data_IF_126246884513
#
_entry.id   IF_126246884513
#
_cell.length_a   1.000
_cell.length_b   1.000
_cell.length_c   1.000
_cell.angle_alpha   90.00
_cell.angle_beta   90.00
_cell.angle_gamma   90.00
#
_symmetry.space_group_name_H-M   'P 1'
#
loop_
_entity.id
_entity.type
_entity.pdbx_description
1 polymer ?
#
# COMPACT_ATOMS: atom_id res chain seq x y z
N UNK A 1 -6.39 -4.86 19.71
CA UNK A 1 -5.24 -4.03 19.21
C UNK A 1 -4.59 -3.88 20.21
N UNK A 2 -3.76 -4.40 21.38
CA UNK A 2 -2.45 -4.31 22.44
C UNK A 2 -1.27 -3.96 21.87
N UNK A 3 -0.79 -4.02 20.97
CA UNK A 3 0.56 -3.78 20.02
C UNK A 3 0.28 -2.58 19.29
N UNK A 4 -0.24 -2.03 19.38
CA UNK A 4 -0.38 -0.62 18.43
C UNK A 4 -0.21 0.42 19.01
N UNK A 5 0.42 1.26 18.52
CA UNK A 5 0.75 2.64 19.34
C UNK A 5 1.05 3.71 18.32
N UNK A 6 0.74 5.05 18.48
CA UNK A 6 1.83 6.00 18.40
C UNK A 6 3.56 5.72 18.47
N UNK A 7 4.14 5.72 17.68
CA UNK A 7 5.72 6.26 18.20
C UNK A 7 6.06 7.31 19.02
N UNK A 8 6.34 6.91 20.28
CA UNK A 8 7.35 7.98 21.71
C UNK A 8 8.38 7.77 21.38
N UNK A 9 9.11 8.94 21.63
CA UNK A 9 10.67 8.93 22.52
C UNK A 9 10.85 7.98 23.83
N UNK A 10 9.94 8.37 24.31
CA UNK A 10 10.03 7.74 26.17
C UNK A 10 9.38 6.58 25.87
N UNK A 11 8.78 5.77 25.18
CA UNK A 11 8.30 4.18 25.52
C UNK A 11 9.35 3.50 25.17
N UNK A 12 9.98 2.30 25.66
CA UNK A 12 10.34 1.55 25.06
C UNK A 12 9.18 0.07 24.81
N UNK A 13 9.03 -0.06 23.23
CA UNK A 13 8.75 -0.43 22.56
C UNK A 13 9.03 -2.40 22.51
N UNK A 14 8.67 -3.74 23.14
CA UNK A 14 9.25 -4.23 23.02
C UNK A 14 9.17 -5.10 21.69
N UNK A 15 10.31 -5.76 21.45
CA UNK A 15 10.21 -6.30 19.40
C UNK A 15 10.15 -5.53 18.57
N UNK A 16 9.82 -4.39 18.50
CA UNK A 16 10.01 -3.25 17.82
C UNK A 16 11.15 -3.23 16.45
N UNK A 17 10.34 -3.73 15.30
CA UNK A 17 11.45 -3.84 13.85
C UNK A 17 12.34 -2.35 14.07
N UNK A 18 13.38 -2.54 13.01
CA UNK A 18 14.03 -1.94 13.21
C UNK A 18 14.16 -1.38 11.40
N UNK A 19 13.52 -0.45 11.09
CA UNK A 19 14.07 0.35 9.30
C UNK A 19 15.16 -0.08 8.44
N UNK A 20 15.65 -0.47 7.71
CA UNK A 20 16.56 -0.62 6.76
C UNK A 20 16.62 -0.05 5.72
N UNK A 21 17.50 0.42 5.21
CA UNK A 21 17.80 0.96 3.90
C UNK A 21 19.46 0.44 2.99
N UNK A 22 19.36 0.11 1.40
CA UNK A 22 20.06 -0.52 1.01
C UNK A 22 21.39 0.69 0.18
N UNK A 23 21.99 0.25 1.02
CA UNK A 23 23.60 1.42 0.78
C UNK A 23 24.46 0.46 -0.30
N UNK A 24 24.99 0.70 -1.60
CA UNK A 24 25.76 -0.28 -2.32
C UNK A 24 25.46 -1.87 -2.12
N UNK A 25 24.28 -1.83 -1.87
CA UNK A 25 23.58 -3.17 -1.93
C UNK A 25 23.76 -4.37 -0.70
N UNK A 26 23.99 -3.41 0.52
CA UNK A 26 24.51 -4.09 1.41
C UNK A 26 23.29 -3.20 2.93
N UNK A 27 22.32 -3.86 3.39
CA UNK A 27 21.21 -3.73 4.00
C UNK A 27 22.09 -2.60 5.40
N UNK A 28 21.56 -1.58 5.48
CA UNK A 28 21.63 -0.71 6.91
C UNK A 28 20.63 0.01 7.60
N UNK A 29 20.89 -0.09 8.80
CA UNK A 29 20.31 0.88 9.48
C UNK A 29 19.23 2.24 8.59
N UNK A 30 18.29 2.43 8.74
CA UNK A 30 17.71 3.38 8.00
C UNK A 30 17.89 4.74 9.05
N UNK A 31 17.24 6.14 8.13
CA UNK A 31 17.17 6.89 9.38
C UNK A 31 16.12 6.98 10.46
N UNK A 32 16.28 7.95 11.32
CA UNK A 32 14.77 7.36 12.13
C UNK A 32 14.05 8.75 11.83
N UNK A 33 12.59 8.03 11.81
CA UNK A 33 11.78 9.50 11.43
C UNK A 33 11.65 10.44 12.46
N UNK A 34 11.09 11.60 12.25
CA UNK A 34 10.57 12.22 13.64
C UNK A 34 9.00 11.90 13.90
N UNK A 35 8.64 11.16 14.19
CA UNK A 35 7.73 10.51 14.39
C UNK A 35 6.43 12.21 14.46
N UNK A 36 6.83 12.88 15.50
CA UNK A 36 6.12 14.28 15.54
C UNK A 36 5.50 15.02 14.70
N UNK A 37 6.41 14.54 13.54
CA UNK A 37 6.09 15.95 11.77
C UNK A 37 4.85 14.43 11.60
N UNK A 38 5.20 13.19 11.56
CA UNK A 38 3.65 12.49 10.99
C UNK A 38 2.40 12.36 11.52
N UNK A 39 2.88 11.89 12.57
CA UNK A 39 1.78 12.45 13.45
C UNK A 39 0.54 11.13 12.59
N UNK A 40 -1.03 11.95 13.30
CA UNK A 40 -1.82 11.38 12.59
C UNK A 40 -2.03 10.51 10.62
N UNK A 41 -0.69 11.21 9.98
CA UNK A 41 -0.81 11.11 8.49
C UNK A 41 0.04 9.73 8.57
N UNK A 42 0.43 9.23 9.50
CA UNK A 42 1.62 7.84 9.39
C UNK A 42 2.31 6.99 10.29
N UNK A 43 2.33 7.67 11.51
CA UNK A 43 3.36 7.06 12.54
C UNK A 43 2.65 6.45 13.76
N UNK A 44 1.76 5.66 13.03
CA UNK A 44 1.02 4.51 13.47
C UNK A 44 2.00 3.22 13.92
N UNK A 45 2.73 2.74 14.90
CA UNK A 45 2.80 1.44 14.80
C UNK A 45 1.79 0.19 14.99
N UNK A 46 2.18 -0.99 14.25
CA UNK A 46 1.19 -2.19 14.86
C UNK A 46 1.66 -3.29 14.47
N UNK A 47 1.18 -4.44 14.34
CA UNK A 47 1.32 -5.56 14.05
C UNK A 47 0.40 -6.40 13.04
N UNK A 48 0.58 -7.16 12.29
CA UNK A 48 -0.17 -7.84 11.09
C UNK A 48 -1.67 -8.09 12.09
N UNK A 49 -1.18 -8.83 13.21
CA UNK A 49 -2.79 -9.31 14.49
C UNK A 49 -3.44 -8.07 14.41
N UNK A 50 -2.81 -7.18 15.18
CA UNK A 50 -3.40 -6.01 15.41
C UNK A 50 -4.20 -5.10 14.16
N UNK A 51 -3.87 -5.10 13.24
CA UNK A 51 -4.37 -4.51 11.92
C UNK A 51 -5.61 -5.63 11.39
N UNK A 52 -5.25 -6.88 11.60
CA UNK A 52 -6.29 -7.86 11.28
C UNK A 52 -7.70 -7.58 12.27
N UNK A 53 -7.34 -7.17 13.45
CA UNK A 53 -8.49 -7.16 14.64
C UNK A 53 -9.20 -5.74 14.37
N UNK A 54 -7.95 -4.54 13.91
CA UNK A 54 -8.85 -3.55 13.31
C UNK A 54 -9.69 -3.76 12.15
N UNK A 55 -9.20 -4.48 11.06
CA UNK A 55 -9.95 -4.82 10.05
C UNK A 55 -11.58 -5.67 10.28
N UNK A 56 -11.47 -6.24 11.58
CA UNK A 56 -12.96 -7.13 12.08
C UNK A 56 -13.55 -5.87 12.82
N UNK A 57 -13.18 -5.07 13.27
CA UNK A 57 -13.53 -4.29 14.28
C UNK A 57 -14.15 -3.18 13.01
N UNK A 58 -13.93 -2.65 12.21
CA UNK A 58 -14.46 -1.85 11.18
C UNK A 58 -15.49 -3.01 10.28
N UNK A 59 -15.26 -3.95 9.90
CA UNK A 59 -16.24 -4.57 9.35
C UNK A 59 -17.66 -4.75 10.03
N UNK A 60 -17.14 -5.24 11.62
CA UNK A 60 -18.50 -5.60 12.59
C UNK A 60 -19.22 -4.39 12.82
N UNK A 61 -18.99 -3.46 12.42
CA UNK A 61 -19.25 -2.11 12.64
C UNK A 61 -19.16 -2.00 14.61
N UNK A 62 -18.28 -2.18 15.26
CA UNK A 62 -17.45 -2.46 16.17
C UNK A 62 -17.01 -1.03 16.48
N UNK A 63 -16.58 -0.66 15.95
CA UNK A 63 -15.22 0.90 15.96
C UNK A 63 -15.80 1.53 15.30
N UNK A 64 -16.77 1.40 14.08
CA UNK A 64 -17.40 2.71 13.59
C UNK A 64 -18.69 2.45 13.31
N UNK A 65 -19.61 3.36 13.35
CA UNK A 65 -20.97 3.21 12.65
C UNK A 65 -21.65 2.57 11.20
N UNK A 66 -22.05 2.01 10.76
CA UNK A 66 -22.55 1.67 9.25
C UNK A 66 -22.79 2.82 8.56
N UNK A 67 -23.58 4.02 8.78
CA UNK A 67 -23.42 5.15 8.45
C UNK A 67 -21.71 5.56 7.68
N UNK A 68 -20.97 5.59 8.99
CA UNK A 68 -19.35 6.15 9.18
C UNK A 68 -18.76 5.38 7.52
N UNK A 69 -19.18 3.48 8.02
CA UNK A 69 -17.96 2.87 6.84
C UNK A 69 -18.71 3.30 5.81
N UNK A 70 -19.80 3.42 5.31
CA UNK A 70 -20.10 3.28 3.97
C UNK A 70 -19.84 4.47 3.36
N UNK A 71 -19.62 5.91 4.30
CA UNK A 71 -18.86 7.15 4.10
C UNK A 71 -17.33 6.91 3.57
N UNK A 72 -16.89 6.10 4.60
CA UNK A 72 -15.40 6.11 4.67
C UNK A 72 -15.16 4.95 3.17
N UNK A 73 -16.04 3.78 2.68
CA UNK A 73 -15.59 3.22 1.52
C UNK A 73 -16.33 3.41 0.05
N UNK A 74 -17.11 4.52 -0.05
CA UNK A 74 -17.60 5.23 -1.20
C UNK A 74 -16.68 5.75 -1.99
N UNK A 75 -16.78 5.39 -3.40
CA UNK A 75 -15.93 6.13 -4.25
C UNK A 75 -16.69 7.04 -5.10
N UNK A 76 -16.04 8.19 -4.66
CA UNK A 76 -17.30 9.53 -4.26
C UNK A 76 -16.29 10.15 -5.87
N UNK A 77 -17.22 11.06 -6.38
CA UNK A 77 -17.10 11.46 -8.25
C UNK A 77 -16.51 12.67 -7.85
N UNK A 78 -15.31 13.07 -8.52
CA UNK A 78 -14.76 14.86 -8.71
C UNK A 78 -15.60 15.59 -9.69
N UNK A 79 -15.34 16.79 -9.19
CA UNK A 79 -15.94 18.02 -10.13
C UNK A 79 -15.94 17.61 -11.46
N UNK A 80 -14.97 17.02 -12.04
CA UNK A 80 -14.58 16.49 -13.40
C UNK A 80 -15.93 15.32 -13.68
N UNK A 81 -16.38 14.76 -13.20
CA UNK A 81 -17.53 13.67 -13.52
C UNK A 81 -16.50 12.27 -12.95
N UNK A 82 -15.26 12.36 -13.10
CA UNK A 82 -14.63 11.20 -12.71
C UNK A 82 -14.59 10.91 -11.52
N UNK A 83 -14.76 9.44 -10.93
CA UNK A 83 -14.22 8.43 -10.14
C UNK A 83 -13.12 9.10 -9.37
N UNK A 84 -13.02 9.21 -8.24
CA UNK A 84 -11.75 9.61 -7.55
C UNK A 84 -11.01 8.33 -7.35
N UNK A 85 -11.34 7.06 -7.32
CA UNK A 85 -10.97 6.01 -6.64
C UNK A 85 -9.90 5.19 -5.44
N UNK A 86 -10.72 6.68 -4.52
CA UNK A 86 -10.41 7.15 -3.40
C UNK A 86 -11.54 7.24 -2.09
N UNK A 87 -12.48 6.76 -1.05
CA UNK A 87 -12.82 6.98 -0.03
C UNK A 87 -12.17 7.70 1.10
N UNK A 88 -13.05 7.74 2.46
CA UNK A 88 -12.25 8.24 3.54
C UNK A 88 -11.03 7.24 3.92
N UNK A 89 -9.46 8.10 3.58
CA UNK A 89 -8.28 6.73 3.65
C UNK A 89 -8.67 5.96 3.15
N UNK A 90 -8.71 5.49 2.03
CA UNK A 90 -9.04 4.07 1.50
C UNK A 90 -8.68 4.16 -0.29
N UNK A 91 -7.73 3.59 -0.51
CA UNK A 91 -7.98 3.77 -2.02
C UNK A 91 -8.68 2.48 -2.33
N UNK A 92 -10.21 2.61 -3.79
CA UNK A 92 -10.97 1.71 -4.07
C UNK A 92 -10.48 1.39 -5.44
N UNK A 93 -10.22 0.17 -5.67
CA UNK A 93 -9.64 -0.87 -6.69
C UNK A 93 -9.84 -1.92 -6.95
N UNK A 94 -9.66 -2.94 -7.77
CA UNK A 94 -9.52 -4.07 -7.60
C UNK A 94 -8.52 -5.70 -8.03
N UNK A 95 -8.77 -6.98 -7.10
CA UNK A 95 -7.60 -7.47 -7.69
C UNK A 95 -8.87 -8.59 -8.34
N UNK A 96 -8.00 -9.13 -9.26
CA UNK A 96 -8.38 -9.79 -10.66
C UNK A 96 -10.16 -9.40 -10.67
N UNK A 97 -10.54 -8.21 -11.48
CA UNK A 97 -11.98 -8.02 -11.44
C UNK A 97 -12.81 -8.14 -9.64
N UNK A 98 -12.36 -8.30 -8.73
CA UNK A 98 -13.14 -8.39 -7.21
C UNK A 98 -12.78 -6.96 -6.94
N UNK A 99 -13.77 -6.09 -6.35
CA UNK A 99 -13.61 -4.73 -5.41
C UNK A 99 -12.67 -5.06 -4.28
N UNK A 100 -11.88 -4.47 -4.11
CA UNK A 100 -10.82 -3.73 -3.24
C UNK A 100 -11.13 -2.59 -2.41
N UNK A 101 -10.78 -2.56 -0.99
CA UNK A 101 -10.28 -1.32 -0.56
C UNK A 101 -8.67 -1.39 0.13
N UNK A 102 -7.88 -0.62 -0.34
CA UNK A 102 -6.50 -0.68 -0.10
C UNK A 102 -6.06 0.26 0.57
N UNK A 103 -4.38 0.18 1.39
CA UNK A 103 -3.80 1.20 1.75
C UNK A 103 -2.61 1.16 2.33
N UNK A 104 -1.92 1.56 1.26
CA UNK A 104 -0.05 1.43 1.42
C UNK A 104 0.87 2.16 2.43
N UNK A 105 1.33 2.14 2.34
CA UNK A 105 2.25 3.47 3.61
C UNK A 105 3.94 3.20 3.47
N UNK A 106 4.31 3.92 3.53
CA UNK A 106 5.79 4.16 3.34
C UNK A 106 6.49 5.41 4.33
N UNK A 107 7.83 4.91 5.14
CA UNK A 107 8.09 5.59 5.47
C UNK A 107 9.62 5.50 6.06
N UNK A 108 10.50 6.13 6.19
CA UNK A 108 12.09 5.46 6.59
C UNK A 108 12.27 4.49 7.08
N UNK A 109 12.90 3.73 5.84
CA UNK A 109 13.39 1.96 6.85
C UNK A 109 12.00 1.09 6.22
N UNK A 110 10.74 1.65 5.99
CA UNK A 110 9.66 1.08 6.10
C UNK A 110 8.34 0.47 4.90
N UNK A 111 7.57 -0.20 5.04
CA UNK A 111 6.57 -0.35 4.17
C UNK A 111 5.88 -1.25 4.35
N UNK A 112 4.29 -0.55 4.03
CA UNK A 112 2.93 -1.57 4.57
C UNK A 112 2.67 -1.70 3.97
N UNK A 113 1.57 -2.71 2.88
CA UNK A 113 0.32 -2.93 1.99
C UNK A 113 -0.72 -3.27 2.99
N UNK A 114 -2.02 -2.89 2.76
CA UNK A 114 -2.99 -3.51 3.24
C UNK A 114 -4.38 -3.75 2.14
N UNK A 115 -4.56 -4.80 1.94
CA UNK A 115 -5.75 -5.52 0.91
C UNK A 115 -7.19 -5.95 1.82
N UNK A 116 -8.10 -5.16 1.67
CA UNK A 116 -9.17 -5.72 2.14
C UNK A 116 -10.47 -6.27 0.88
N UNK A 117 -10.73 -7.10 0.87
CA UNK A 117 -11.92 -7.40 -0.69
C UNK A 117 -13.27 -8.14 0.73
N UNK A 118 -14.28 -7.16 0.43
CA UNK A 118 -15.28 -7.28 1.42
C UNK A 118 -16.50 -8.29 1.40
N UNK A 119 -16.68 -8.56 -0.26
CA UNK A 119 -17.59 -9.61 -0.73
C UNK A 119 -17.25 -11.14 -0.39
N UNK A 120 -15.86 -11.41 -0.27
CA UNK A 120 -14.71 -12.31 -0.16
C UNK A 120 -14.60 -12.03 1.21
N UNK A 121 -14.49 -11.65 1.78
CA UNK A 121 -13.93 -11.49 3.45
C UNK A 121 -12.35 -11.81 3.75
N UNK A 122 -11.44 -11.10 2.45
CA UNK A 122 -10.27 -11.93 2.95
C UNK A 122 -9.45 -10.36 3.00
N UNK A 123 -8.59 -10.45 4.19
CA UNK A 123 -7.97 -9.37 4.39
C UNK A 123 -6.41 -9.53 4.61
N UNK A 124 -5.64 -8.80 3.43
CA UNK A 124 -4.42 -9.43 3.43
C UNK A 124 -3.51 -8.22 3.99
N UNK A 125 -2.79 -8.58 4.90
CA UNK A 125 -1.69 -7.41 5.54
C UNK A 125 -0.49 -7.54 5.07
N UNK A 126 0.56 -6.62 4.48
CA UNK A 126 2.08 -7.40 4.37
C UNK A 126 2.85 -5.45 5.04
N UNK A 127 3.83 -6.12 6.18
CA UNK A 127 4.75 -5.43 6.94
C UNK A 127 5.70 -5.73 6.45
N UNK A 128 6.90 -4.36 5.85
CA UNK A 128 7.98 -4.53 5.70
C UNK A 128 9.55 -3.82 6.47
N UNK A 129 10.23 -4.11 7.48
CA UNK A 129 10.96 -3.49 7.68
C UNK A 129 12.57 -3.05 6.76
N UNK A 130 11.63 -2.92 5.37
CA UNK A 130 13.07 -2.47 4.34
C UNK A 130 12.39 -1.58 2.97
N UNK A 131 12.99 -0.89 2.38
CA UNK A 131 12.19 -0.19 1.17
C UNK A 131 12.16 -1.12 -0.19
N UNK A 132 13.20 -1.85 0.17
CA UNK A 132 13.06 -2.46 -1.21
C UNK A 132 12.30 -3.79 -1.51
N UNK A 133 11.10 -3.91 -0.47
CA UNK A 133 10.82 -4.94 -0.47
C UNK A 133 9.14 -5.44 -1.03
N UNK A 134 8.74 -4.38 -2.12
CA UNK A 134 7.37 -4.14 -3.18
C UNK A 134 6.28 -4.59 -2.20
N UNK A 135 6.01 -4.28 -1.46
CA UNK A 135 4.66 -5.06 -0.81
C UNK A 135 3.60 -5.18 -1.15
N UNK A 136 3.74 -3.76 -2.14
CA UNK A 136 2.28 -3.99 -2.45
C UNK A 136 2.18 -4.79 -3.96
N UNK A 137 2.91 -5.20 -4.74
CA UNK A 137 2.96 -6.66 -5.50
C UNK A 137 2.90 -7.82 -5.19
N UNK A 138 3.52 -7.85 -3.81
CA UNK A 138 3.45 -9.22 -2.38
C UNK A 138 2.19 -9.74 -1.66
N UNK A 139 1.45 -8.18 -1.62
CA UNK A 139 0.18 -8.32 -1.01
C UNK A 139 -1.12 -8.80 -2.59
N UNK A 140 -0.81 -8.06 -3.61
CA UNK A 140 -1.89 -8.31 -4.93
C UNK A 140 -1.61 -9.58 -4.74
N UNK A 141 -0.56 -10.59 -4.75
CA UNK A 141 -0.53 -11.89 -5.44
C UNK A 141 -0.86 -12.76 -3.83
N UNK A 142 -0.74 -12.37 -2.91
CA UNK A 142 -1.56 -13.35 -1.68
C UNK A 142 -3.07 -12.94 -1.77
N UNK A 143 -3.49 -12.07 -2.09
CA UNK A 143 -4.94 -11.72 -1.95
C UNK A 143 -5.42 -12.75 -3.29
N UNK A 144 -4.71 -12.35 -4.49
CA UNK A 144 -5.44 -13.28 -5.45
C UNK A 144 -4.98 -14.90 -5.42
N UNK A 145 -4.27 -14.76 -4.80
CA UNK A 145 -3.74 -16.94 -4.18
C UNK A 145 -4.80 -16.68 -3.32
N UNK A 146 -5.72 -16.21 -2.72
CA UNK A 146 -6.54 -16.28 -1.77
C UNK A 146 -7.76 -16.65 -1.98
N UNK A 147 -8.19 -15.86 -3.39
CA UNK A 147 -9.21 -16.14 -4.18
C UNK A 147 -8.81 -17.21 -5.13
N UNK A 148 -7.91 -18.17 -4.89
CA UNK A 148 -7.85 -18.92 -5.99
C UNK A 148 -7.59 -18.78 -7.06
N UNK A 149 -7.48 -17.54 -8.05
CA UNK A 149 -6.74 -17.17 -9.17
C UNK A 149 -5.30 -16.21 -8.96
N UNK A 150 -4.55 -16.91 -8.30
CA UNK A 150 -3.16 -16.43 -8.82
C UNK A 150 -2.89 -15.86 -10.01
N UNK A 151 -1.67 -14.39 -10.05
CA UNK A 151 -1.20 -14.19 -11.16
C UNK A 151 -0.66 -15.00 -11.71
N UNK A 152 -0.11 -15.11 -12.54
CA UNK A 152 0.93 -16.10 -13.39
C UNK A 152 2.56 -15.85 -12.81
N UNK A 153 3.07 -16.89 -12.44
CA UNK A 153 4.83 -16.57 -12.72
C UNK A 153 5.74 -15.78 -13.62
N UNK A 154 5.18 -14.71 -13.83
CA UNK A 154 6.14 -14.11 -15.31
C UNK A 154 7.60 -14.04 -14.57
N UNK A 155 8.12 -15.59 -14.79
CA UNK A 155 9.96 -14.93 -14.70
C UNK A 155 9.86 -13.24 -15.50
N UNK A 156 10.40 -12.80 -15.21
CA UNK A 156 10.87 -11.53 -15.55
C UNK A 156 11.89 -11.56 -16.72
N UNK A 157 11.76 -12.15 -17.84
CA UNK A 157 12.39 -12.44 -18.58
C UNK A 157 12.05 -10.63 -19.06
N UNK A 158 12.88 -10.02 -19.19
CA UNK A 158 12.39 -8.76 -19.90
C UNK A 158 11.86 -8.97 -21.38
N UNK A 159 10.78 -8.38 -21.64
CA UNK A 159 10.35 -8.72 -22.82
C UNK A 159 11.32 -7.97 -23.84
N UNK A 160 11.71 -8.93 -25.15
CA UNK A 160 12.96 -8.59 -25.94
C UNK A 160 11.85 -7.61 -26.69
N UNK A 161 12.31 -6.32 -26.39
CA UNK A 161 11.24 -5.09 -27.25
C UNK A 161 12.26 -5.14 -28.84
N UNK A 162 11.93 -5.23 -29.70
CA UNK A 162 12.79 -4.50 -30.92
C UNK A 162 12.95 -3.16 -30.70
N UNK A 163 14.01 -2.54 -31.25
CA UNK A 163 14.52 -1.37 -31.60
C UNK A 163 13.62 -0.26 -32.22
N UNK A 164 12.84 -1.07 -33.19
CA UNK A 164 11.89 -0.30 -33.61
C UNK A 164 10.33 -0.30 -32.76
N UNK A 165 10.25 -0.87 -32.02
CA UNK A 165 9.27 -0.61 -30.69
C UNK A 165 9.28 0.05 -30.01
N UNK A 166 10.61 -0.21 -29.66
CA UNK A 166 11.23 0.95 -28.13
C UNK A 166 11.05 2.74 -28.68
N UNK A 167 11.90 2.77 -30.47
CA UNK A 167 11.78 4.23 -30.79
C UNK A 167 10.58 4.61 -31.08
N UNK A 168 9.30 3.73 -31.05
CA UNK A 168 8.01 4.42 -31.25
C UNK A 168 7.66 4.90 -29.98
N UNK A 169 7.93 4.59 -28.58
CA UNK A 169 7.62 5.28 -27.47
C UNK A 169 8.83 5.97 -26.88
N UNK A 170 9.98 6.43 -27.45
CA UNK A 170 10.79 7.39 -27.38
C UNK A 170 10.52 8.59 -27.48
N UNK A 171 10.30 9.63 -26.45
CA UNK A 171 9.92 11.15 -26.35
C UNK A 171 9.60 11.68 -25.44
N UNK A 172 9.48 12.86 -25.00
CA UNK A 172 8.70 13.11 -24.37
C UNK A 172 7.36 13.33 -23.89
N UNK A 173 6.80 13.20 -22.69
CA UNK A 173 5.34 12.60 -23.23
C UNK A 173 5.20 13.92 -22.18
N UNK A 174 3.98 15.17 -22.29
CA UNK A 174 3.59 16.48 -21.18
C UNK A 174 1.86 15.65 -20.79
N UNK A 175 1.85 15.63 -18.93
CA UNK A 175 0.50 15.31 -18.63
C UNK A 175 -0.37 16.63 -18.83
N UNK A 176 -1.22 16.24 -18.05
CA UNK A 176 -2.55 17.73 -17.89
C UNK A 176 -2.31 18.67 -16.69
N UNK A 177 -1.47 17.79 -15.82
CA UNK A 177 -0.77 18.52 -15.23
C UNK A 177 0.47 19.61 -15.53
N UNK A 178 0.89 19.74 -16.55
CA UNK A 178 2.33 20.26 -16.81
C UNK A 178 3.30 19.34 -16.58
N UNK A 179 3.61 18.59 -15.78
CA UNK A 179 4.60 17.54 -16.42
C UNK A 179 5.12 16.77 -17.44
N UNK A 180 5.97 16.57 -17.52
CA UNK A 180 6.75 15.71 -18.26
C UNK A 180 7.54 14.67 -17.54
N UNK A 181 7.33 13.61 -18.99
CA UNK A 181 8.56 12.24 -18.31
C UNK A 181 9.38 12.00 -19.85
N UNK A 182 10.33 11.60 -19.59
CA UNK A 182 11.29 11.14 -20.87
C UNK A 182 11.33 10.00 -20.91
N UNK A 183 10.64 8.91 -21.83
CA UNK A 183 11.37 7.58 -21.74
C UNK A 183 12.14 7.58 -23.55
N UNK A 184 13.04 6.94 -22.68
CA UNK A 184 14.65 6.59 -23.29
C UNK A 184 15.29 5.35 -23.09
N UNK A 185 15.84 4.49 -24.32
CA UNK A 185 16.48 3.61 -24.01
C UNK A 185 18.10 3.38 -24.28
#
# INVERSE_FOLDING_TARGET
MKNSSFMSRHKIIPNRAIGHDKIKGKFVKADEMLYTHAYTAGAILSTTYDLFLWNRAIRNNTLISEGSKKRAFTNYKLSSGKHANYGFGWAIDEVNGIPSLEHNGGSFGFLSNTIYLPEEDVFVVVLSNCIYSATDFVSTKMAAIALNKPYPDTASKAAKISPDFAEKYTGTYRFDDGSTRTISF
#
